data_IF_276480894977
#
_entry.id   IF_276480894977
#
_cell.length_a   1.000
_cell.length_b   1.000
_cell.length_c   1.000
_cell.angle_alpha   90.00
_cell.angle_beta   90.00
_cell.angle_gamma   90.00
#
_symmetry.space_group_name_H-M   'P 1'
#
loop_
_entity.id
_entity.type
_entity.pdbx_description
1 polymer ?
#
# COMPACT_ATOMS: atom_id res chain seq x y z
N UNK A 1 11.57 -46.51 45.46
CA UNK A 1 13.19 -47.04 45.01
C UNK A 1 14.23 -46.43 44.37
N UNK A 2 15.07 -45.69 45.01
CA UNK A 2 16.45 -45.55 44.97
C UNK A 2 16.73 -45.91 43.27
N UNK A 3 17.24 -44.82 42.69
CA UNK A 3 19.31 -44.12 42.81
C UNK A 3 19.14 -43.32 41.98
N UNK A 4 19.60 -41.67 42.46
CA UNK A 4 20.72 -41.76 42.49
C UNK A 4 21.53 -41.94 41.28
N UNK A 5 22.12 -40.79 40.68
CA UNK A 5 24.26 -40.74 40.36
C UNK A 5 24.05 -39.49 39.37
N UNK A 6 24.08 -37.97 39.75
CA UNK A 6 25.43 -37.68 39.92
C UNK A 6 26.53 -37.28 38.78
N UNK A 7 27.13 -36.47 38.42
CA UNK A 7 28.32 -35.68 38.60
C UNK A 7 28.54 -35.37 36.36
N UNK A 8 29.12 -34.71 35.98
CA UNK A 8 30.08 -33.59 36.22
C UNK A 8 30.29 -32.24 35.04
N UNK A 9 30.06 -31.19 35.62
CA UNK A 9 31.04 -30.15 34.99
C UNK A 9 31.68 -30.18 33.64
N UNK A 10 31.49 -29.34 32.88
CA UNK A 10 32.80 -28.74 32.60
C UNK A 10 32.70 -27.17 31.87
N UNK A 11 32.85 -26.29 32.80
CA UNK A 11 33.04 -25.04 32.24
C UNK A 11 33.61 -24.32 31.15
N UNK A 12 33.10 -23.34 30.44
CA UNK A 12 34.02 -23.19 29.10
C UNK A 12 33.37 -21.80 28.95
N UNK A 13 34.39 -20.65 29.49
CA UNK A 13 34.05 -19.16 29.45
C UNK A 13 35.09 -19.04 28.40
N UNK A 14 34.51 -18.42 27.35
CA UNK A 14 35.19 -17.24 26.84
C UNK A 14 34.30 -16.10 26.62
N UNK A 15 34.73 -14.85 26.94
CA UNK A 15 34.41 -13.74 26.97
C UNK A 15 35.23 -13.07 25.77
N UNK A 16 34.33 -12.58 24.73
CA UNK A 16 34.83 -11.93 23.70
C UNK A 16 34.03 -10.43 23.73
N UNK A 17 34.38 -9.74 24.40
CA UNK A 17 33.87 -8.40 24.24
C UNK A 17 34.40 -8.03 22.79
N UNK A 18 33.21 -7.42 21.57
CA UNK A 18 33.64 -6.55 20.70
C UNK A 18 32.86 -5.41 20.49
N UNK A 19 33.30 -4.12 21.62
CA UNK A 19 32.89 -2.82 21.04
C UNK A 19 33.07 -2.50 19.94
N UNK A 20 32.40 -1.84 19.28
CA UNK A 20 32.65 -1.82 17.39
C UNK A 20 31.42 -0.66 17.38
N UNK A 21 31.89 0.56 17.61
CA UNK A 21 30.65 1.50 17.40
C UNK A 21 31.37 1.87 15.82
N UNK A 22 30.60 1.81 14.90
CA UNK A 22 30.69 2.77 13.75
C UNK A 22 29.47 2.67 13.07
N UNK A 23 28.53 3.74 13.58
CA UNK A 23 27.53 4.39 12.44
C UNK A 23 28.40 4.66 11.16
N UNK A 24 27.96 3.08 10.38
CA UNK A 24 27.60 4.03 8.95
C UNK A 24 26.36 3.70 8.59
N UNK A 25 25.65 5.28 8.14
CA UNK A 25 24.62 5.67 7.30
C UNK A 25 25.39 4.73 6.18
N UNK A 26 24.58 3.28 6.21
CA UNK A 26 24.83 2.70 4.79
C UNK A 26 23.09 3.26 4.20
N UNK A 27 23.06 3.79 3.23
CA UNK A 27 21.90 4.01 2.21
C UNK A 27 22.28 2.61 1.39
N UNK A 28 20.53 1.81 2.01
CA UNK A 28 20.14 0.64 0.83
C UNK A 28 19.56 1.53 0.13
N UNK A 29 20.59 1.37 -0.87
CA UNK A 29 19.36 1.95 -2.23
C UNK A 29 18.87 0.36 -2.69
N UNK A 30 17.42 0.21 -2.25
CA UNK A 30 16.61 -0.62 -2.28
C UNK A 30 16.95 -1.50 -3.46
N UNK A 31 17.22 -2.66 -3.44
CA UNK A 31 16.73 -3.57 -4.68
C UNK A 31 15.21 -3.63 -4.40
N UNK A 32 14.37 -2.98 -4.84
CA UNK A 32 13.27 -3.16 -5.17
C UNK A 32 12.74 -4.46 -5.56
N UNK A 33 12.90 -5.89 -5.21
CA UNK A 33 12.79 -6.81 -6.18
C UNK A 33 11.10 -6.99 -6.32
N UNK A 34 10.34 -7.12 -7.41
CA UNK A 34 9.17 -7.45 -7.98
C UNK A 34 8.30 -7.94 -7.17
N UNK A 35 8.43 -8.32 -6.23
CA UNK A 35 7.41 -9.07 -4.95
C UNK A 35 7.38 -8.25 -4.00
N UNK A 36 7.43 -7.71 -3.64
CA UNK A 36 6.76 -6.86 -2.64
C UNK A 36 5.83 -5.28 -2.82
N UNK A 37 5.47 -5.39 -3.56
CA UNK A 37 4.86 -3.68 -4.09
C UNK A 37 3.73 -3.84 -3.40
N UNK A 38 3.26 -2.81 -3.17
CA UNK A 38 1.70 -2.95 -2.41
C UNK A 38 0.73 -2.78 -3.52
N UNK A 39 -0.02 -3.62 -3.43
CA UNK A 39 -1.16 -3.15 -4.73
C UNK A 39 -2.42 -2.61 -4.01
N UNK A 40 -2.88 -2.01 -5.24
CA UNK A 40 -3.89 -0.93 -5.01
C UNK A 40 -5.15 -1.09 -6.20
N UNK A 41 -6.06 -1.24 -6.12
CA UNK A 41 -7.14 -0.83 -6.94
C UNK A 41 -8.14 0.17 -7.08
N UNK A 42 -7.89 0.97 -7.87
CA UNK A 42 -8.20 2.11 -8.64
C UNK A 42 -9.19 2.11 -9.64
N UNK A 43 -10.40 2.61 -9.19
CA UNK A 43 -11.66 2.41 -9.42
C UNK A 43 -12.46 3.50 -10.71
N UNK A 44 -12.24 3.96 -12.22
CA UNK A 44 -12.41 5.03 -13.07
C UNK A 44 -13.74 5.69 -12.27
N UNK A 45 -14.29 6.64 -12.79
CA UNK A 45 -15.65 7.28 -13.17
C UNK A 45 -16.50 6.79 -14.07
N UNK A 46 -15.93 6.47 -15.14
CA UNK A 46 -16.20 6.18 -16.23
C UNK A 46 -15.33 5.23 -17.02
N UNK A 47 -15.76 4.79 -18.68
CA UNK A 47 -14.79 4.02 -19.60
C UNK A 47 -13.53 5.23 -19.81
N UNK A 48 -12.37 4.41 -19.97
CA UNK A 48 -11.32 5.07 -20.01
C UNK A 48 -11.19 6.18 -21.17
N UNK A 49 -11.17 7.30 -20.81
CA UNK A 49 -10.94 8.34 -21.60
C UNK A 49 -9.56 9.56 -21.36
N UNK A 50 -9.81 10.85 -22.07
CA UNK A 50 -8.57 11.55 -21.78
C UNK A 50 -8.49 12.15 -20.56
N UNK A 51 -9.21 12.01 -19.68
CA UNK A 51 -8.96 12.64 -18.10
C UNK A 51 -8.39 11.53 -17.72
N UNK A 52 -8.33 9.96 -17.87
CA UNK A 52 -7.52 9.26 -17.14
C UNK A 52 -6.41 8.90 -17.53
N UNK A 53 -5.56 9.79 -18.71
CA UNK A 53 -4.46 9.61 -19.29
C UNK A 53 -3.68 9.40 -18.54
N UNK A 54 -2.93 10.28 -16.82
CA UNK A 54 -2.00 10.36 -16.48
C UNK A 54 -2.17 9.24 -15.32
N UNK A 55 -3.55 8.68 -15.37
CA UNK A 55 -2.91 7.32 -14.51
C UNK A 55 -2.40 5.53 -15.72
N UNK A 56 -2.77 5.94 -16.81
CA UNK A 56 -2.52 4.96 -17.66
C UNK A 56 -0.96 5.82 -18.23
N UNK A 57 -0.50 6.71 -17.91
CA UNK A 57 0.91 7.07 -18.43
C UNK A 57 1.60 7.02 -17.50
N UNK A 58 1.17 7.24 -16.28
CA UNK A 58 1.90 7.16 -14.79
C UNK A 58 2.91 4.87 -14.45
N UNK A 59 1.38 4.47 -15.23
CA UNK A 59 1.48 2.94 -15.56
C UNK A 59 2.36 2.71 -15.80
N UNK A 60 2.60 2.73 -17.54
CA UNK A 60 3.53 2.76 -18.71
C UNK A 60 4.44 3.42 -18.51
N UNK A 61 5.11 4.13 -17.79
CA UNK A 61 6.57 4.55 -17.27
C UNK A 61 6.92 4.01 -16.11
N UNK A 62 5.97 3.68 -15.36
CA UNK A 62 6.85 2.89 -14.30
C UNK A 62 6.30 3.49 -13.20
N UNK A 63 6.08 4.78 -13.28
CA UNK A 63 6.30 5.66 -11.74
C UNK A 63 5.24 5.00 -10.50
N UNK A 64 4.22 4.24 -10.53
CA UNK A 64 3.94 3.11 -9.83
C UNK A 64 4.60 2.40 -8.91
N UNK A 65 4.91 1.66 -9.68
CA UNK A 65 6.92 0.65 -9.19
C UNK A 65 7.81 1.36 -8.49
N UNK A 66 8.18 2.49 -9.29
CA UNK A 66 8.71 3.27 -8.89
C UNK A 66 8.44 3.85 -7.05
N UNK A 67 7.55 3.74 -6.56
CA UNK A 67 6.76 4.06 -5.62
C UNK A 67 6.23 2.91 -4.65
N UNK A 68 6.80 1.94 -5.03
CA UNK A 68 6.45 0.38 -4.46
C UNK A 68 4.78 0.17 -4.67
N UNK A 69 4.28 0.38 -5.43
CA UNK A 69 2.87 0.42 -5.92
C UNK A 69 2.21 -0.67 -7.07
N UNK A 70 1.62 -1.46 -7.23
CA UNK A 70 0.94 -2.20 -8.04
C UNK A 70 0.20 -1.98 -7.93
N UNK A 71 -0.50 -1.08 -9.31
CA UNK A 71 -2.11 -0.60 -9.33
C UNK A 71 -2.65 -1.28 -10.50
N UNK A 72 -4.30 -1.48 -9.95
CA UNK A 72 -5.00 -2.09 -11.06
C UNK A 72 -5.84 -1.28 -11.36
N UNK A 73 -5.85 -0.36 -12.64
CA UNK A 73 -6.85 0.43 -12.82
C UNK A 73 -8.43 -0.37 -13.33
N UNK A 74 -9.14 -0.03 -12.68
CA UNK A 74 -10.63 -0.60 -13.18
C UNK A 74 -11.98 0.21 -13.96
N UNK A 75 -12.25 0.30 -14.66
CA UNK A 75 -13.31 0.01 -15.40
C UNK A 75 -14.46 0.48 -14.39
N UNK A 76 -15.56 0.53 -14.15
CA UNK A 76 -16.89 0.99 -13.23
C UNK A 76 -17.38 -0.23 -13.93
N UNK A 77 -18.28 -1.09 -13.35
CA UNK A 77 -19.71 -1.83 -13.80
C UNK A 77 -20.54 -0.94 -13.99
N UNK A 78 -20.84 0.24 -13.34
CA UNK A 78 -21.87 1.26 -13.64
C UNK A 78 -21.79 2.59 -12.77
N UNK A 79 -22.86 3.26 -12.66
CA UNK A 79 -23.39 4.41 -12.35
C UNK A 79 -22.82 4.37 -10.79
N UNK A 80 -22.07 5.26 -9.97
CA UNK A 80 -21.96 4.82 -8.65
C UNK A 80 -20.86 3.92 -8.22
N UNK A 81 -20.08 3.02 -9.20
CA UNK A 81 -19.90 1.85 -8.87
C UNK A 81 -18.15 2.27 -8.11
N UNK A 82 -17.92 3.19 -8.48
CA UNK A 82 -16.20 3.60 -8.18
C UNK A 82 -16.43 3.96 -6.33
N UNK A 83 -17.62 4.95 -5.92
CA UNK A 83 -18.04 5.45 -4.71
C UNK A 83 -18.21 4.06 -3.90
N UNK A 84 -19.42 3.38 -4.43
CA UNK A 84 -20.13 1.95 -3.94
C UNK A 84 -18.69 0.96 -3.70
N UNK A 85 -17.56 0.99 -4.34
CA UNK A 85 -16.34 -0.19 -4.11
C UNK A 85 -15.49 0.06 -2.98
N UNK A 86 -15.37 1.58 -3.41
CA UNK A 86 -14.00 2.10 -2.09
C UNK A 86 -15.31 2.21 -0.93
N UNK A 87 -16.28 2.49 -0.69
CA UNK A 87 -17.01 2.39 0.55
C UNK A 87 -17.38 0.93 1.15
N UNK A 88 -17.25 -0.38 0.15
CA UNK A 88 -17.13 -1.91 0.52
C UNK A 88 -15.81 -2.01 0.99
N UNK A 89 -14.99 -1.38 0.83
CA UNK A 89 -13.50 -1.61 0.72
C UNK A 89 -13.03 -2.34 -0.11
N UNK A 90 -13.75 -2.80 -1.47
CA UNK A 90 -13.13 -3.33 -2.68
C UNK A 90 -12.29 -2.72 -3.63
N UNK A 91 -12.50 -1.41 -3.46
CA UNK A 91 -11.56 -0.70 -4.03
C UNK A 91 -11.11 0.06 -2.96
N UNK A 92 -9.38 0.61 -3.41
CA UNK A 92 -8.63 1.77 -2.12
C UNK A 92 -9.19 3.11 -2.84
N UNK A 93 -9.36 3.28 -4.02
CA UNK A 93 -9.23 4.77 -4.45
C UNK A 93 -10.54 4.21 -5.79
N UNK A 94 -11.55 5.62 -6.06
CA UNK A 94 -12.20 5.78 -6.95
C UNK A 94 -12.41 7.06 -6.92
N UNK A 95 -12.33 7.32 -8.67
CA UNK A 95 -12.30 8.68 -9.53
C UNK A 95 -13.86 8.93 -9.30
N UNK A 96 -14.30 10.21 -8.62
CA UNK A 96 -16.11 10.50 -8.50
C UNK A 96 -16.16 12.10 -8.70
N UNK A 97 -17.32 12.45 -8.88
CA UNK A 97 -17.53 13.87 -8.98
C UNK A 97 -17.58 14.18 -7.53
N UNK A 98 -16.71 15.21 -7.14
CA UNK A 98 -17.13 16.07 -5.72
C UNK A 98 -18.47 16.42 -5.30
N UNK A 99 -19.33 16.37 -5.90
CA UNK A 99 -21.04 17.06 -5.18
C UNK A 99 -21.76 15.72 -4.61
N UNK A 100 -21.27 14.28 -5.47
CA UNK A 100 -21.51 13.46 -4.97
C UNK A 100 -20.72 12.88 -3.91
N UNK A 101 -19.91 12.92 -3.79
CA UNK A 101 -19.15 12.36 -2.83
C UNK A 101 -19.42 13.61 -1.36
N UNK A 102 -19.72 14.56 -1.59
CA UNK A 102 -20.13 15.26 -0.65
C UNK A 102 -21.43 14.79 0.02
N UNK A 103 -22.24 14.82 -0.66
CA UNK A 103 -24.29 14.44 -0.76
C UNK A 103 -24.36 13.11 0.21
N UNK A 104 -22.82 12.20 -0.23
CA UNK A 104 -23.22 10.90 0.09
C UNK A 104 -22.86 10.87 1.60
N UNK A 105 -21.63 12.06 1.95
CA UNK A 105 -21.22 11.87 3.25
C UNK A 105 -22.23 12.58 3.78
N UNK A 106 -22.88 13.43 3.74
CA UNK A 106 -23.86 14.27 4.32
C UNK A 106 -25.21 13.91 4.66
N UNK A 107 -25.69 13.19 3.89
CA UNK A 107 -27.20 12.25 3.43
C UNK A 107 -26.98 11.49 4.02
N UNK A 108 -25.91 10.17 3.78
CA UNK A 108 -25.72 8.88 3.68
C UNK A 108 -25.12 8.06 4.67
N UNK A 109 -23.86 8.98 5.20
CA UNK A 109 -23.37 8.98 5.81
C UNK A 109 -22.36 7.81 5.39
N UNK A 110 -21.65 7.56 4.35
CA UNK A 110 -21.05 6.66 3.47
C UNK A 110 -19.49 6.90 3.95
N UNK A 111 -19.03 5.85 4.12
CA UNK A 111 -17.55 5.91 4.89
C UNK A 111 -16.65 6.06 3.69
N UNK A 112 -16.29 6.93 3.03
CA UNK A 112 -15.44 7.93 2.27
C UNK A 112 -14.76 9.12 2.23
N UNK A 113 -13.70 9.50 1.91
CA UNK A 113 -13.02 10.53 1.98
C UNK A 113 -12.26 11.33 0.44
N UNK A 114 -12.68 12.78 -0.03
CA UNK A 114 -11.55 13.02 -1.00
C UNK A 114 -10.69 13.07 -0.63
N UNK A 115 -9.45 12.62 -0.88
CA UNK A 115 -8.13 12.73 -1.21
C UNK A 115 -7.58 13.88 -2.27
N UNK A 116 -8.37 14.05 -3.06
CA UNK A 116 -8.08 15.13 -4.09
C UNK A 116 -8.80 15.90 -5.21
N UNK A 117 -8.66 16.50 -6.02
CA UNK A 117 -8.97 16.98 -7.58
C UNK A 117 -7.83 17.07 -8.66
N UNK A 118 -8.70 16.25 -9.91
CA UNK A 118 -8.18 15.67 -10.60
C UNK A 118 -8.05 16.65 -11.69
N UNK A 119 -9.78 17.53 -11.59
CA UNK A 119 -10.02 18.54 -12.61
C UNK A 119 -10.63 19.60 -11.40
N UNK A 120 -10.62 21.01 -12.06
CA UNK A 120 -10.68 22.18 -11.19
C UNK A 120 -11.74 23.02 -12.50
N UNK A 121 -13.00 22.92 -12.14
CA UNK A 121 -13.81 23.66 -13.36
C UNK A 121 -14.12 25.03 -12.43
#
# INVERSE_FOLDING_TARGET
MKKRILALLAAGTMLLTGCGAQNAAQSDAANSGSDDLQHLTVVLDWYPNALHAFLYEAQEKGYFAEQGLDVDIQSPAGVNDAMSMVAAGKADIGLYYQQDVIQARAEQDVPIKSIGAVVQG
#
